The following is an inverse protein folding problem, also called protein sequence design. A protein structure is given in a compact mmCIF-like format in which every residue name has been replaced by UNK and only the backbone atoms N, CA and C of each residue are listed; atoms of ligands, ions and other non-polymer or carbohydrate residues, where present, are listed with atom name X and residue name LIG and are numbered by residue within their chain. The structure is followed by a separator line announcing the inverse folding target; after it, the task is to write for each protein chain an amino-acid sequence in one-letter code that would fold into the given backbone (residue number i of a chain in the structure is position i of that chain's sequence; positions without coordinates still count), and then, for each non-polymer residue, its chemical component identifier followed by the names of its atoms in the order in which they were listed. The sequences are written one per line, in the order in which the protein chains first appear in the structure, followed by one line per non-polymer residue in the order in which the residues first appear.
data_IF_263548110058
#
_entry.id   IF_263548110058
#
_cell.length_a   1.000
_cell.length_b   1.000
_cell.length_c   1.000
_cell.angle_alpha   90.00
_cell.angle_beta   90.00
_cell.angle_gamma   90.00
#
_symmetry.space_group_name_H-M   'P 1'
#
loop_
_entity.id
_entity.type
_entity.pdbx_description
1 polymer ?
#
# COMPACT_ATOMS: atom_id res chain seq x y z
N UNK A 1 3.63 11.79 5.58
CA UNK A 1 3.37 11.34 6.75
C UNK A 1 2.79 9.61 6.51
N UNK A 2 4.07 8.99 7.00
CA UNK A 2 3.67 7.60 7.13
C UNK A 2 3.94 6.94 8.62
N UNK A 3 2.98 6.25 8.88
CA UNK A 3 3.20 5.32 9.88
C UNK A 3 4.04 4.45 9.88
N UNK A 4 5.43 4.43 9.96
CA UNK A 4 6.34 3.58 10.40
C UNK A 4 6.81 3.30 11.67
N UNK A 5 6.90 2.04 12.35
CA UNK A 5 6.59 1.19 13.43
C UNK A 5 8.15 1.21 14.05
N UNK A 6 9.11 1.83 12.80
CA UNK A 6 10.54 1.57 12.76
C UNK A 6 11.44 2.87 13.33
N UNK A 7 10.37 4.24 13.16
CA UNK A 7 11.42 5.05 13.91
C UNK A 7 11.71 6.47 12.67
N UNK A 8 12.14 5.24 11.33
CA UNK A 8 12.83 6.07 10.50
C UNK A 8 12.13 6.84 9.77
N UNK A 9 10.98 6.59 9.38
CA UNK A 9 9.77 7.56 8.59
C UNK A 9 10.01 7.22 7.08
N UNK A 10 11.17 6.27 6.88
CA UNK A 10 10.80 5.42 5.37
C UNK A 10 10.08 5.04 5.26
N UNK A 11 8.77 4.46 4.37
CA UNK A 11 8.00 3.12 4.26
C UNK A 11 8.95 2.60 3.31
N UNK A 12 8.57 0.81 3.99
CA UNK A 12 9.22 0.06 3.12
C UNK A 12 11.18 -0.11 3.54
N UNK A 13 11.28 0.91 4.16
CA UNK A 13 12.57 0.78 4.72
C UNK A 13 13.07 -0.31 6.09
N UNK A 14 12.51 -2.01 5.87
CA UNK A 14 12.72 -3.04 6.28
C UNK A 14 12.87 -4.36 5.64
N UNK A 15 13.41 -5.46 5.90
CA UNK A 15 13.38 -6.39 5.12
C UNK A 15 12.31 -6.76 3.80
N UNK A 16 10.97 -7.05 4.69
CA UNK A 16 9.79 -7.11 3.57
C UNK A 16 9.95 -5.66 2.18
N UNK A 17 10.44 -5.03 3.18
CA UNK A 17 10.71 -3.58 1.57
C UNK A 17 11.53 -4.26 0.46
N UNK A 18 12.77 -4.84 1.54
CA UNK A 18 13.55 -5.40 0.68
C UNK A 18 13.04 -6.46 -0.13
N UNK A 19 12.49 -7.06 0.08
CA UNK A 19 11.96 -8.90 -0.76
C UNK A 19 10.40 -7.77 -1.77
N UNK A 20 9.69 -6.97 -0.77
CA UNK A 20 9.50 -6.22 -2.36
C UNK A 20 9.49 -5.56 -3.46
N UNK A 21 11.09 -4.71 -3.21
CA UNK A 21 11.78 -4.24 -4.30
C UNK A 21 12.31 -5.29 -5.19
N UNK A 22 13.05 -6.59 -4.78
CA UNK A 22 13.01 -7.82 -5.54
C UNK A 22 12.08 -8.01 -6.24
N UNK A 23 11.48 -8.71 -5.89
CA UNK A 23 10.22 -8.91 -6.66
C UNK A 23 9.86 -8.32 -8.08
N UNK A 24 9.87 -6.76 -7.21
CA UNK A 24 9.46 -5.29 -8.46
C UNK A 24 10.47 -5.46 -9.48
N UNK A 25 12.16 -5.95 -9.04
CA UNK A 25 13.48 -5.88 -10.15
C UNK A 25 13.61 -4.48 -10.17
N UNK A 26 13.40 -3.62 -9.30
CA UNK A 26 14.01 -2.15 -8.86
C UNK A 26 14.42 -2.20 -7.47
N UNK A 27 15.47 -1.05 -7.32
CA UNK A 27 16.25 -0.30 -6.82
C UNK A 27 15.96 0.00 -5.55
N UNK A 28 16.39 0.23 -4.79
CA UNK A 28 16.26 1.14 -3.47
C UNK A 28 16.33 2.94 -3.77
N UNK A 29 16.81 3.60 -4.71
CA UNK A 29 16.94 4.16 -5.10
C UNK A 29 15.46 5.10 -5.81
N UNK A 30 15.22 3.75 -7.28
CA UNK A 30 14.36 4.19 -7.79
C UNK A 30 13.02 3.63 -6.71
N UNK A 31 12.91 2.75 -5.82
CA UNK A 31 11.52 2.89 -5.49
C UNK A 31 11.15 4.11 -4.33
N UNK A 32 12.63 4.41 -3.62
CA UNK A 32 12.15 5.78 -2.71
C UNK A 32 12.01 6.92 -3.60
N UNK A 33 11.97 7.33 -5.47
CA UNK A 33 12.15 8.13 -5.49
C UNK A 33 10.68 8.70 -5.72
N UNK A 34 10.19 9.77 -5.37
CA UNK A 34 8.81 10.68 -5.37
C UNK A 34 8.52 10.82 -6.07
N UNK A 35 9.06 10.71 -7.65
CA UNK A 35 9.06 11.15 -8.98
C UNK A 35 8.37 10.32 -9.70
N UNK A 36 8.71 8.89 -9.31
CA UNK A 36 8.19 7.11 -10.34
C UNK A 36 7.82 6.53 -9.17
N UNK A 37 7.90 6.88 -7.91
CA UNK A 37 6.98 6.07 -7.02
C UNK A 37 6.12 6.57 -5.94
N UNK A 38 5.07 6.77 -5.81
CA UNK A 38 4.15 6.98 -4.70
C UNK A 38 3.84 5.57 -3.71
N UNK A 39 3.94 5.99 -2.40
CA UNK A 39 3.47 4.56 -1.31
C UNK A 39 2.37 5.29 -0.52
N UNK A 40 1.10 5.02 -0.48
CA UNK A 40 -0.18 5.39 -0.24
C UNK A 40 -0.63 4.39 1.12
N UNK A 41 -0.33 4.17 1.80
CA UNK A 41 -1.10 3.15 2.71
C UNK A 41 -2.44 3.63 3.06
N UNK A 42 -3.23 2.67 3.37
CA UNK A 42 -4.75 2.46 3.68
C UNK A 42 -4.85 3.16 5.20
N UNK A 43 -4.40 3.38 5.80
CA UNK A 43 -4.27 3.93 7.24
C UNK A 43 -3.15 5.44 7.01
N UNK A 44 -3.52 6.20 7.21
CA UNK A 44 -2.20 7.38 7.44
C UNK A 44 -1.54 7.35 8.90
N UNK A 45 -2.47 6.76 9.94
CA UNK A 45 -1.93 6.80 11.40
C UNK A 45 -1.60 5.54 12.33
N UNK A 46 -0.84 4.80 12.60
CA UNK A 46 -0.34 4.14 13.98
C UNK A 46 -1.92 4.00 13.92
N UNK A 47 -2.26 2.49 13.86
CA UNK A 47 -3.92 2.08 14.54
C UNK A 47 -3.73 1.48 15.95
N UNK A 48 -2.85 1.03 16.81
CA UNK A 48 -2.44 0.56 17.38
C UNK A 48 -2.04 -0.68 17.67
N UNK A 49 -1.79 -1.65 19.18
CA UNK A 49 -1.33 -3.08 18.65
C UNK A 49 -2.26 -3.77 19.07
N UNK A 50 -2.72 -4.58 18.60
CA UNK A 50 -3.36 -5.59 19.34
C UNK A 50 -2.87 -7.08 19.73
N UNK A 51 -3.46 -8.40 20.11
CA UNK A 51 -2.96 -9.58 20.40
C UNK A 51 -1.92 -9.84 19.42
N UNK A 52 -2.49 -9.92 18.06
CA UNK A 52 -1.73 -10.69 16.42
C UNK A 52 -0.46 -9.81 15.73
N UNK A 53 -0.61 -8.47 16.83
CA UNK A 53 -0.01 -7.16 15.86
C UNK A 53 -0.33 -6.21 15.89
N UNK A 54 -0.42 -5.14 14.63
CA UNK A 54 -1.10 -4.04 14.77
C UNK A 54 -2.62 -4.42 14.34
N UNK A 55 -2.91 -3.02 14.81
CA UNK A 55 -4.76 -3.35 14.29
C UNK A 55 -5.38 -3.08 12.97
N UNK A 56 -6.05 -3.28 12.63
CA UNK A 56 -6.76 -2.65 11.39
C UNK A 56 -6.53 -1.38 10.86
N UNK A 57 -6.22 -0.77 9.85
CA UNK A 57 -6.38 0.52 9.29
C UNK A 57 -7.75 1.28 9.67
N UNK A 58 -8.10 2.19 10.18
CA UNK A 58 -9.12 2.67 10.58
C UNK A 58 -10.05 3.36 9.31
N UNK A 59 -11.01 2.37 9.29
CA UNK A 59 -11.99 2.72 8.30
C UNK A 59 -12.64 3.87 7.71
N UNK A 60 -12.65 5.10 8.81
CA UNK A 60 -12.61 6.69 7.69
C UNK A 60 -11.74 7.06 7.24
N UNK A 61 -9.92 6.51 7.40
CA UNK A 61 -9.32 7.19 6.84
C UNK A 61 -9.02 6.94 5.26
N UNK A 62 -9.29 5.81 5.03
CA UNK A 62 -9.57 6.05 3.29
C UNK A 62 -10.15 6.57 2.69
N UNK A 63 -11.50 6.49 3.04
CA UNK A 63 -12.55 7.31 2.40
C UNK A 63 -12.19 9.49 2.37
N UNK A 64 -11.64 9.54 3.63
CA UNK A 64 -11.42 10.49 4.08
C UNK A 64 -9.92 11.12 2.95
N UNK A 65 -9.06 10.68 2.58
CA UNK A 65 -8.34 11.16 1.84
C UNK A 65 -7.97 10.09 0.97
N UNK A 66 -7.92 9.35 0.78
CA UNK A 66 -7.28 8.57 -0.83
C UNK A 66 -7.73 8.92 -2.04
N UNK A 67 -8.98 9.24 -2.31
CA UNK A 67 -9.57 10.27 -3.79
C UNK A 67 -8.87 11.46 -3.98
N UNK A 68 -8.84 12.23 -2.80
CA UNK A 68 -7.96 13.27 -2.90
C UNK A 68 -6.90 13.26 -3.00
N UNK A 69 -5.86 12.74 -2.98
CA UNK A 69 -4.04 11.61 -2.74
C UNK A 69 -4.39 11.94 -4.33
N UNK A 70 -5.39 10.23 -4.84
CA UNK A 70 -5.43 10.08 -5.98
C UNK A 70 -5.33 11.12 -7.01
N UNK A 71 -6.06 12.47 -6.65
CA UNK A 71 -6.23 12.95 -7.75
C UNK A 71 -5.51 13.98 -8.08
N UNK A 72 -4.23 13.89 -7.16
CA UNK A 72 -3.11 14.70 -7.34
C UNK A 72 -2.03 14.01 -8.00
N UNK A 73 -2.04 12.48 -8.55
CA UNK A 73 -1.37 11.81 -8.94
C UNK A 73 -1.94 11.56 -10.58
N UNK A 74 -2.33 12.09 -11.52
CA UNK A 74 -3.38 11.80 -12.87
C UNK A 74 -2.22 11.01 -13.41
N UNK A 75 -0.96 10.80 -13.36
CA UNK A 75 -0.08 9.96 -14.43
C UNK A 75 0.27 8.71 -13.86
N UNK A 76 -0.40 8.00 -12.64
CA UNK A 76 -0.22 6.64 -12.22
C UNK A 76 -0.47 5.61 -13.47
N UNK A 77 0.53 4.93 -13.96
CA UNK A 77 0.17 3.92 -14.91
C UNK A 77 -0.32 2.63 -14.33
N UNK A 78 0.72 2.62 -13.45
CA UNK A 78 0.66 0.93 -12.44
C UNK A 78 0.57 1.04 -10.99
N UNK A 79 -1.37 0.74 -10.32
CA UNK A 79 -1.50 0.49 -8.81
C UNK A 79 -1.33 -0.86 -8.58
N UNK A 80 -0.15 -0.84 -7.59
CA UNK A 80 0.13 -2.38 -6.98
C UNK A 80 -0.49 -2.38 -5.66
N UNK A 81 -1.36 -3.09 -5.31
CA UNK A 81 -2.29 -3.67 -3.70
C UNK A 81 -1.58 -4.51 -3.33
N UNK A 82 -1.09 -4.30 -2.16
CA UNK A 82 -0.73 -4.95 -1.28
C UNK A 82 -1.43 -5.16 -0.17
N UNK A 83 -1.70 -6.58 0.87
CA UNK A 83 -2.61 -6.76 1.79
C UNK A 83 -4.55 -6.64 1.38
N UNK A 84 -4.81 -7.11 2.14
CA UNK A 84 -6.55 -7.34 2.11
C UNK A 84 -7.48 -5.89 2.12
N UNK A 85 -6.66 -5.12 2.89
CA UNK A 85 -7.18 -3.83 3.03
C UNK A 85 -7.38 -2.87 1.38
N UNK A 86 -6.55 -2.96 1.36
CA UNK A 86 -6.23 -2.81 -0.28
C UNK A 86 -6.92 -2.97 -1.20
N UNK A 87 -6.81 -4.50 -1.43
CA UNK A 87 -7.65 -5.27 -2.17
C UNK A 87 -8.94 -5.17 -2.34
N UNK A 88 -9.64 -4.93 -0.91
CA UNK A 88 -10.70 -5.11 -0.82
C UNK A 88 -11.40 -3.72 -0.89
N UNK A 89 -10.99 -2.56 -0.80
CA UNK A 89 -10.75 -1.10 -1.66
C UNK A 89 -11.27 -1.42 -3.02
N UNK A 90 -9.76 -2.03 -4.00
CA UNK A 90 -9.58 -0.66 -5.14
C UNK A 90 -10.46 -2.19 -5.93
N UNK A 91 -10.50 -3.58 -5.56
CA UNK A 91 -10.56 -4.84 -6.34
C UNK A 91 -12.60 -4.89 -6.12
N UNK A 92 -13.00 -4.70 -4.72
CA UNK A 92 -14.48 -4.36 -4.85
C UNK A 92 -14.77 -6.23 -4.95
N UNK A 93 -15.65 -6.15 -5.63
CA UNK A 93 -15.99 -7.89 -6.35
C UNK A 93 -15.52 -8.24 -7.33
N UNK A 94 -14.17 -7.87 -8.00
CA UNK A 94 -13.34 -8.46 -8.78
C UNK A 94 -12.09 -9.12 -7.18
N UNK A 95 -12.31 -9.36 -6.34
CA UNK A 95 -11.27 -9.61 -5.62
C UNK A 95 -11.80 -11.52 -5.34
N UNK A 96 -10.98 -11.89 -5.63
CA UNK A 96 -10.99 -13.39 -5.65
C UNK A 96 -11.55 -13.77 -4.01
N UNK A 97 -12.17 -14.74 -4.02
CA UNK A 97 -12.55 -15.69 -2.80
C UNK A 97 -11.58 -16.42 -2.07
N UNK A 98 -10.64 -16.46 -2.51
CA UNK A 98 -9.12 -17.45 -1.25
C UNK A 98 -8.39 -16.94 -0.58
N UNK A 99 -7.75 -17.24 0.05
CA UNK A 99 -6.56 -16.44 0.34
C UNK A 99 -5.25 -16.59 -0.82
N UNK A 100 -5.25 -17.56 -1.21
CA UNK A 100 -3.95 -17.50 -2.48
C UNK A 100 -4.34 -16.67 -3.86
N UNK A 101 -5.53 -16.19 -3.75
CA UNK A 101 -6.32 -15.72 -5.29
C UNK A 101 -5.73 -13.76 -4.61
N UNK A 102 -5.98 -13.65 -3.16
CA UNK A 102 -5.70 -12.30 -2.44
C UNK A 102 -4.25 -12.17 -2.44
N UNK A 103 -3.36 -13.39 -2.36
CA UNK A 103 -1.97 -13.10 -2.45
C UNK A 103 -1.10 -12.68 -3.53
N UNK A 104 -2.11 -12.93 -4.42
CA UNK A 104 -1.36 -11.97 -5.86
C UNK A 104 -1.12 -10.38 -5.57
N UNK A 105 -0.32 -9.80 -6.33
CA UNK A 105 -0.28 -8.39 -6.50
C UNK A 105 -1.34 -8.10 -7.34
N UNK A 106 -2.04 -7.91 -7.15
CA UNK A 106 -3.31 -7.40 -7.75
C UNK A 106 -2.86 -5.80 -8.62
N UNK A 107 -2.18 -5.85 -10.06
CA UNK A 107 -2.43 -4.64 -10.75
C UNK A 107 -3.48 -4.23 -10.91
N UNK A 108 -4.00 -2.88 -10.80
CA UNK A 108 -4.73 -2.26 -11.64
C UNK A 108 -4.56 -1.36 -12.61
N UNK A 109 -4.48 -1.56 -13.75
CA UNK A 109 -4.24 -0.37 -14.78
C UNK A 109 -5.07 0.78 -14.59
N UNK A 110 -4.40 2.12 -14.85
CA UNK A 110 -5.31 2.99 -13.97
C UNK A 110 -6.27 3.13 -14.90
N UNK A 111 -7.54 4.18 -14.43
CA UNK A 111 -8.77 4.41 -15.27
C UNK A 111 -8.28 5.77 -15.97
#
# INVERSE_FOLDING_TARGET
MTANRNGSGVPWNDASGKRLREWLGVDDATFHDVRKCAIVPMGMCYPGRGAGGDLPPRPECAPLWHDRIFALMPRVELTILIGQYAQAKFLGSRRGPTLTEKERVASVLAQ
#
